data_IF_683328492168
#
_entry.id   IF_683328492168
#
_cell.length_a   1.000
_cell.length_b   1.000
_cell.length_c   1.000
_cell.angle_alpha   90.00
_cell.angle_beta   90.00
_cell.angle_gamma   90.00
#
_symmetry.space_group_name_H-M   'P 1'
#
loop_
_entity.id
_entity.type
_entity.pdbx_description
1 polymer ?
#
# COMPACT_ATOMS: atom_id res chain seq x y z
N UNK A 1 21.07 3.56 33.93
CA UNK A 1 19.56 3.41 33.72
C UNK A 1 18.47 3.56 32.91
N UNK A 2 18.08 2.57 32.71
CA UNK A 2 17.04 1.79 31.21
C UNK A 2 15.64 2.36 31.49
N UNK A 3 15.49 3.69 31.43
CA UNK A 3 14.08 3.69 31.39
C UNK A 3 13.04 3.10 30.31
N UNK A 4 12.55 2.76 30.71
CA UNK A 4 11.31 1.75 29.86
C UNK A 4 10.58 2.56 29.50
N UNK A 5 10.69 2.91 28.50
CA UNK A 5 9.46 3.80 27.75
C UNK A 5 7.79 3.11 27.67
N UNK A 6 7.20 3.21 29.28
CA UNK A 6 5.69 3.10 28.38
C UNK A 6 5.15 3.75 27.55
N UNK A 7 4.82 2.26 26.47
CA UNK A 7 4.43 2.69 25.00
C UNK A 7 3.08 3.80 25.08
N UNK A 8 3.51 4.53 24.21
CA UNK A 8 2.73 6.15 23.74
C UNK A 8 1.94 5.77 23.03
N UNK A 9 0.21 5.28 23.13
CA UNK A 9 -0.47 5.20 22.61
C UNK A 9 -0.42 6.59 21.26
N UNK A 10 0.22 6.52 20.32
CA UNK A 10 -0.06 7.00 19.05
C UNK A 10 -1.39 7.64 18.60
N UNK A 11 -1.73 8.56 18.48
CA UNK A 11 -2.56 9.27 17.93
C UNK A 11 -2.92 8.49 16.14
N UNK A 12 -3.99 7.98 15.87
CA UNK A 12 -4.38 7.90 14.88
C UNK A 12 -4.50 9.16 13.75
N UNK A 13 -4.15 9.20 12.45
CA UNK A 13 -4.45 10.19 11.47
C UNK A 13 -5.29 8.98 10.47
N UNK A 14 -6.23 9.59 9.66
CA UNK A 14 -7.16 8.80 8.93
C UNK A 14 -6.86 9.49 7.40
N UNK A 15 -6.71 8.96 6.39
CA UNK A 15 -7.04 8.99 5.22
C UNK A 15 -8.06 8.73 4.69
N UNK A 16 -9.10 10.27 3.50
CA UNK A 16 -9.79 10.37 2.67
C UNK A 16 -9.46 9.85 0.93
N UNK A 17 -10.16 8.98 0.37
CA UNK A 17 -9.81 8.60 -0.88
C UNK A 17 -10.62 9.39 -1.75
N UNK A 18 -12.01 9.93 -1.61
CA UNK A 18 -12.67 10.46 -2.62
C UNK A 18 -13.12 11.48 -2.05
N UNK A 19 -13.75 12.82 -3.02
CA UNK A 19 -13.65 13.93 -2.92
C UNK A 19 -14.98 13.96 -1.67
N UNK A 20 -16.19 13.10 -1.66
CA UNK A 20 -16.91 13.05 -0.72
C UNK A 20 -16.44 13.12 0.55
N UNK A 21 -15.66 12.08 0.93
CA UNK A 21 -14.99 12.08 2.17
C UNK A 21 -14.29 13.14 2.78
N UNK A 22 -13.28 13.99 1.65
CA UNK A 22 -12.40 14.82 2.18
C UNK A 22 -13.64 15.54 2.49
N UNK A 23 -14.55 16.29 1.79
CA UNK A 23 -15.22 17.18 1.57
C UNK A 23 -16.10 17.04 2.97
N UNK A 24 -16.34 15.93 3.60
CA UNK A 24 -17.51 15.46 4.80
C UNK A 24 -16.36 16.37 5.80
N UNK A 25 -14.75 15.23 5.70
CA UNK A 25 -13.98 15.52 6.66
C UNK A 25 -13.72 17.53 7.30
N UNK A 26 -13.89 17.85 6.04
CA UNK A 26 -13.48 19.50 6.24
C UNK A 26 -14.88 20.41 6.72
N UNK A 27 -15.88 19.85 6.82
CA UNK A 27 -17.34 19.92 7.67
C UNK A 27 -17.03 19.50 8.50
N UNK A 28 -16.87 18.51 9.25
CA UNK A 28 -16.39 18.41 10.43
C UNK A 28 -15.31 19.05 10.98
N UNK A 29 -14.67 19.42 10.75
CA UNK A 29 -13.87 20.50 11.40
C UNK A 29 -12.34 19.50 11.08
N UNK A 30 -12.03 19.13 10.34
CA UNK A 30 -10.71 18.81 10.17
C UNK A 30 -10.05 19.38 8.93
N UNK A 31 -9.03 19.30 8.80
CA UNK A 31 -7.85 20.53 7.37
C UNK A 31 -7.68 18.61 6.74
N UNK A 32 -7.71 18.92 5.46
CA UNK A 32 -7.79 17.89 4.75
C UNK A 32 -6.17 17.89 3.71
N UNK A 33 -5.55 17.58 4.47
CA UNK A 33 -4.25 17.68 3.77
C UNK A 33 -3.94 16.28 2.48
N UNK A 34 -4.32 17.35 1.55
CA UNK A 34 -4.55 16.51 -0.08
C UNK A 34 -2.47 16.70 -0.65
N UNK A 35 -3.24 15.39 -1.07
CA UNK A 35 -2.27 14.80 -1.70
C UNK A 35 -2.07 13.99 -3.43
N UNK A 36 -1.39 14.10 -4.31
CA UNK A 36 -1.80 13.52 -5.03
C UNK A 36 -0.93 11.86 -5.04
N UNK A 37 -2.13 11.02 -5.78
CA UNK A 37 -1.39 9.16 -5.29
C UNK A 37 -0.65 9.29 -6.76
N UNK A 38 0.72 8.55 -6.32
CA UNK A 38 1.26 8.41 -7.44
C UNK A 38 1.54 7.05 -7.16
N UNK A 39 1.66 5.97 -8.50
CA UNK A 39 2.07 4.32 -7.79
C UNK A 39 3.79 4.36 -8.28
N UNK A 40 4.36 4.03 -7.12
CA UNK A 40 5.23 3.36 -7.45
C UNK A 40 5.84 2.31 -8.55
N UNK A 41 6.47 2.56 -9.74
CA UNK A 41 7.13 1.24 -10.30
C UNK A 41 7.91 0.23 -9.60
N UNK A 42 8.35 0.66 -8.38
CA UNK A 42 8.96 -1.12 -7.59
C UNK A 42 7.62 -1.81 -7.27
N UNK A 43 6.46 -1.32 -6.69
CA UNK A 43 5.09 -1.88 -6.13
C UNK A 43 4.38 -2.99 -7.14
N UNK A 44 4.75 -3.85 -7.15
CA UNK A 44 4.12 -4.97 -7.95
C UNK A 44 4.22 -6.34 -7.27
N UNK A 45 2.95 -7.10 -8.34
CA UNK A 45 2.82 -8.61 -7.90
C UNK A 45 2.47 -8.67 -9.96
N UNK A 46 3.41 -10.77 -9.58
CA UNK A 46 3.41 -11.37 -10.28
C UNK A 46 1.70 -12.08 -10.94
N UNK A 47 1.87 -12.33 -12.21
CA UNK A 47 0.68 -12.49 -12.46
C UNK A 47 1.39 -13.64 -13.86
N UNK A 48 0.53 -14.98 -14.36
CA UNK A 48 0.38 -15.59 -15.96
C UNK A 48 -1.12 -15.87 -15.86
N UNK A 49 -1.63 -15.67 -17.05
CA UNK A 49 -2.59 -16.18 -17.39
C UNK A 49 -2.70 -17.36 -18.48
N UNK A 50 -3.27 -18.49 -17.93
CA UNK A 50 -3.42 -20.00 -19.06
C UNK A 50 -5.18 -20.05 -19.36
N UNK A 51 -5.00 -20.40 -20.59
CA UNK A 51 -6.43 -20.79 -20.86
C UNK A 51 -6.68 -21.48 -21.49
N UNK A 52 -7.99 -22.35 -21.07
CA UNK A 52 -8.47 -23.47 -22.06
C UNK A 52 -8.88 -23.34 -23.52
N UNK A 53 -8.58 -24.03 -24.48
CA UNK A 53 -8.33 -23.73 -26.25
C UNK A 53 -9.91 -24.43 -26.78
N UNK A 54 -10.48 -25.02 -26.05
CA UNK A 54 -11.92 -25.49 -26.40
C UNK A 54 -12.83 -25.19 -25.22
N UNK A 55 -13.36 -24.51 -24.05
CA UNK A 55 -13.87 -23.71 -23.54
C UNK A 55 -13.75 -22.19 -23.40
N UNK A 56 -12.97 -21.91 -24.24
CA UNK A 56 -12.05 -20.48 -23.67
C UNK A 56 -12.16 -19.67 -22.28
N UNK A 57 -11.68 -20.71 -21.29
CA UNK A 57 -11.99 -20.80 -19.64
C UNK A 57 -10.91 -19.71 -19.36
N UNK A 58 -10.56 -19.50 -18.48
CA UNK A 58 -9.54 -18.57 -18.25
C UNK A 58 -9.05 -19.22 -16.51
N UNK A 59 -7.37 -19.47 -16.26
CA UNK A 59 -6.85 -19.62 -15.16
C UNK A 59 -5.82 -18.66 -14.63
N UNK A 60 -6.07 -18.20 -13.47
CA UNK A 60 -4.65 -17.17 -13.47
C UNK A 60 -4.23 -17.16 -12.29
N UNK A 61 -2.26 -17.66 -12.34
CA UNK A 61 -1.72 -17.85 -10.92
C UNK A 61 -0.82 -16.58 -10.81
N UNK A 62 -0.19 -16.71 -9.65
CA UNK A 62 1.00 -15.27 -8.72
C UNK A 62 1.96 -16.13 -8.90
N UNK A 63 1.98 -17.10 -8.67
CA UNK A 63 2.90 -18.49 -7.91
C UNK A 63 3.77 -18.94 -9.54
N UNK A 64 5.06 -19.29 -9.37
CA UNK A 64 5.76 -19.90 -10.64
C UNK A 64 5.74 -21.34 -10.04
N UNK A 65 5.06 -22.02 -9.18
CA UNK A 65 5.25 -23.26 -9.58
C UNK A 65 4.11 -23.95 -10.07
N UNK A 66 2.90 -22.98 -10.36
CA UNK A 66 2.09 -23.48 -10.66
C UNK A 66 2.49 -23.53 -12.69
N UNK A 67 3.21 -23.04 -13.02
CA UNK A 67 3.73 -23.80 -14.37
C UNK A 67 3.74 -25.28 -14.40
N UNK A 68 4.42 -25.99 -13.55
CA UNK A 68 4.27 -27.43 -13.33
C UNK A 68 2.95 -27.84 -13.07
N UNK A 69 2.22 -27.47 -12.60
CA UNK A 69 0.59 -27.97 -11.92
C UNK A 69 -0.22 -27.60 -13.51
N UNK A 70 0.14 -26.92 -13.96
CA UNK A 70 -0.52 -26.94 -15.39
C UNK A 70 -0.12 -27.82 -16.42
N UNK A 71 0.68 -28.46 -16.09
CA UNK A 71 1.97 -29.19 -16.93
C UNK A 71 0.69 -30.63 -17.32
N UNK A 72 0.24 -30.48 -18.70
CA UNK A 72 -0.78 -31.75 -18.66
C UNK A 72 -2.24 -31.55 -18.82
N UNK A 73 -2.80 -30.76 -18.69
CA UNK A 73 -3.81 -30.01 -18.49
C UNK A 73 -4.92 -29.58 -19.71
N UNK A 74 -3.83 -29.70 -20.51
CA UNK A 74 -4.45 -28.96 -21.76
C UNK A 74 -5.00 -27.59 -21.69
N UNK A 75 -4.11 -26.45 -20.93
CA UNK A 75 -4.59 -25.58 -20.89
C UNK A 75 -3.31 -24.90 -21.90
N UNK A 76 -3.23 -23.92 -22.16
CA UNK A 76 -2.27 -22.66 -23.13
C UNK A 76 -1.74 -21.60 -22.43
N UNK A 77 -0.55 -21.15 -22.49
CA UNK A 77 0.08 -20.04 -21.58
C UNK A 77 -0.55 -18.72 -22.57
N UNK A 78 -1.44 -17.89 -22.39
CA UNK A 78 -1.68 -16.97 -23.28
C UNK A 78 -0.91 -15.74 -23.13
N UNK A 79 -0.64 -15.13 -21.65
CA UNK A 79 0.05 -14.39 -20.82
C UNK A 79 1.11 -14.98 -20.15
N UNK A 80 2.24 -15.13 -20.59
CA UNK A 80 3.50 -15.29 -19.54
C UNK A 80 3.74 -14.92 -18.25
N UNK A 81 4.40 -15.36 -17.40
CA UNK A 81 4.80 -14.41 -15.90
C UNK A 81 4.89 -12.87 -16.42
N UNK A 82 4.54 -11.88 -15.93
CA UNK A 82 4.81 -10.56 -16.15
C UNK A 82 4.02 -9.85 -14.46
N UNK A 83 4.54 -8.66 -14.30
CA UNK A 83 4.48 -7.90 -13.66
C UNK A 83 3.15 -6.93 -13.52
N UNK A 84 2.13 -6.56 -12.79
CA UNK A 84 1.52 -5.29 -12.75
C UNK A 84 1.52 -4.58 -11.44
N UNK A 85 0.82 -3.50 -11.06
CA UNK A 85 0.65 -2.71 -9.92
C UNK A 85 -0.49 -3.27 -9.08
N UNK A 86 -0.62 -3.55 -8.26
CA UNK A 86 -1.85 -4.19 -7.75
C UNK A 86 -3.11 -3.59 -7.14
N UNK A 87 -2.50 -2.33 -6.91
CA UNK A 87 -3.73 -1.29 -6.18
C UNK A 87 -4.04 -0.53 -7.22
N UNK A 88 -5.59 -0.34 -6.69
CA UNK A 88 -6.48 0.42 -7.30
C UNK A 88 -7.17 1.52 -6.55
N UNK A 89 -6.64 2.66 -6.55
CA UNK A 89 -7.26 3.71 -5.86
C UNK A 89 -8.14 4.54 -6.26
N UNK A 90 -9.72 4.79 -4.75
CA UNK A 90 -10.77 5.56 -5.89
C UNK A 90 -10.64 7.03 -6.38
N UNK A 91 -9.61 7.39 -6.25
CA UNK A 91 -9.23 8.68 -6.73
C UNK A 91 -7.67 9.11 -7.16
N UNK A 92 -6.91 9.47 -7.93
CA UNK A 92 -6.22 10.28 -8.33
C UNK A 92 -5.39 11.24 -7.00
N UNK A 93 -5.95 11.41 -5.78
CA UNK A 93 -5.66 12.39 -4.97
C UNK A 93 -6.23 11.50 -3.52
N UNK A 94 -5.53 12.19 -2.54
CA UNK A 94 -6.47 10.89 -1.43
C UNK A 94 -6.25 12.48 -0.31
N UNK A 95 -6.39 12.64 0.71
CA UNK A 95 -5.95 13.70 2.49
C UNK A 95 -5.45 13.12 3.48
N UNK A 96 -4.71 13.32 4.36
CA UNK A 96 -4.63 12.93 5.37
C UNK A 96 -5.73 13.98 6.33
N UNK A 97 -6.41 13.57 7.02
CA UNK A 97 -7.56 14.21 7.92
C UNK A 97 -6.58 15.03 9.25
N UNK A 98 -6.27 15.91 9.35
CA UNK A 98 -5.74 16.50 9.99
C UNK A 98 -6.61 17.25 11.35
N UNK A 99 -6.77 16.58 12.70
CA UNK A 99 -7.60 17.46 13.43
C UNK A 99 -7.05 18.36 13.97
N UNK A 100 -8.53 19.95 14.44
CA UNK A 100 -7.49 21.28 14.47
C UNK A 100 -6.73 21.73 15.71
N UNK A 101 -6.68 20.58 16.44
CA UNK A 101 -5.66 20.42 18.18
C UNK A 101 -4.62 19.41 17.69
N UNK A 102 -4.43 18.78 16.75
CA UNK A 102 -2.68 18.65 16.36
C UNK A 102 -1.83 19.71 16.62
N UNK A 103 -0.65 19.18 17.03
CA UNK A 103 0.80 20.28 17.65
C UNK A 103 1.59 19.86 16.53
N UNK A 104 2.50 20.71 16.15
CA UNK A 104 3.76 20.65 15.48
C UNK A 104 4.82 20.12 16.71
N UNK A 105 5.46 18.66 15.83
CA UNK A 105 6.61 17.91 16.62
C UNK A 105 5.04 16.70 17.03
N UNK A 106 4.14 16.82 16.86
CA UNK A 106 3.26 15.37 17.72
C UNK A 106 3.99 14.44 16.27
N UNK A 107 3.74 13.23 16.97
CA UNK A 107 4.27 11.87 16.58
C UNK A 107 2.82 10.89 16.11
N UNK A 108 2.50 10.69 15.53
CA UNK A 108 1.24 10.15 14.98
C UNK A 108 1.47 8.53 13.89
N UNK A 109 0.27 7.85 13.98
CA UNK A 109 0.50 6.75 12.52
C UNK A 109 -0.40 7.11 11.82
N UNK A 110 -0.10 7.18 10.81
CA UNK A 110 -0.87 7.64 9.46
C UNK A 110 -1.48 5.95 8.86
N UNK A 111 -2.83 5.66 9.31
CA UNK A 111 -3.39 4.36 8.81
C UNK A 111 -2.90 3.78 7.66
N UNK A 112 -3.45 5.06 7.26
CA UNK A 112 -3.31 4.49 5.28
C UNK A 112 -2.77 5.52 4.53
N UNK A 113 -1.62 5.12 4.48
CA UNK A 113 -0.42 5.97 4.25
C UNK A 113 -1.13 6.51 2.37
N UNK A 114 -0.30 7.85 1.98
CA UNK A 114 -0.83 8.38 0.57
C UNK A 114 0.46 7.45 0.10
N UNK A 115 1.57 8.17 0.25
CA UNK A 115 2.81 7.39 -0.21
C UNK A 115 2.67 6.03 -0.76
N UNK A 116 3.39 6.10 -1.87
CA UNK A 116 3.02 4.31 -2.61
C UNK A 116 4.99 3.90 -2.16
N UNK A 117 5.10 4.17 -1.00
CA UNK A 117 6.45 3.02 -0.57
C UNK A 117 6.46 1.73 -0.16
N UNK A 118 7.22 0.90 -0.02
CA UNK A 118 7.62 -0.24 -0.20
C UNK A 118 7.77 -0.75 1.63
N UNK A 119 7.20 -1.26 1.78
CA UNK A 119 6.81 -2.10 2.87
C UNK A 119 7.21 -3.65 2.78
N UNK A 120 7.34 -4.31 2.11
CA UNK A 120 7.72 -5.88 2.00
C UNK A 120 7.99 -6.24 0.87
N UNK A 121 8.99 -7.22 0.68
CA UNK A 121 9.43 -8.35 -0.38
C UNK A 121 9.42 -9.49 -0.51
N UNK A 122 8.74 -10.19 -1.16
CA UNK A 122 8.95 -11.68 -1.43
C UNK A 122 9.90 -12.02 -1.71
N UNK A 123 10.34 -13.30 -1.53
CA UNK A 123 11.92 -13.83 -2.21
C UNK A 123 11.16 -14.19 -3.78
N UNK A 124 9.80 -14.21 -3.82
CA UNK A 124 9.74 -14.31 -5.31
C UNK A 124 9.49 -13.33 -6.34
N UNK A 125 9.58 -12.11 -6.04
CA UNK A 125 9.52 -11.20 -6.55
C UNK A 125 8.52 -10.23 -6.74
N UNK A 126 7.30 -9.97 -5.76
CA UNK A 126 6.66 -9.69 -5.25
C UNK A 126 6.93 -8.66 -4.41
N UNK A 127 6.47 -6.89 -4.57
CA UNK A 127 6.85 -5.97 -3.89
C UNK A 127 5.76 -5.60 -3.41
N UNK A 128 5.75 -5.63 -2.07
CA UNK A 128 4.11 -4.69 -1.34
C UNK A 128 4.36 -3.42 -0.76
N UNK A 129 3.33 -2.95 -0.63
CA UNK A 129 2.84 -1.29 -0.26
C UNK A 129 3.15 -1.20 1.11
N UNK A 130 3.60 -0.10 1.37
CA UNK A 130 3.72 0.09 3.16
C UNK A 130 2.52 0.69 3.48
N UNK A 131 1.41 -0.03 4.38
CA UNK A 131 -0.35 0.41 4.22
C UNK A 131 0.12 1.39 5.78
N UNK A 132 0.57 1.62 6.55
CA UNK A 132 0.97 2.48 7.59
C UNK A 132 2.30 2.42 8.16
N UNK A 133 2.67 3.85 9.17
CA UNK A 133 3.86 3.92 9.34
C UNK A 133 3.71 5.25 10.08
N UNK A 134 4.74 5.34 10.76
CA UNK A 134 4.85 6.44 12.16
C UNK A 134 5.35 8.08 11.61
N UNK A 135 4.65 8.95 11.66
CA UNK A 135 4.83 10.09 10.84
C UNK A 135 5.12 11.43 12.01
N UNK A 136 6.15 12.39 11.77
CA UNK A 136 5.49 13.75 12.32
C UNK A 136 4.97 15.00 12.09
N UNK A 137 4.35 16.21 12.84
CA UNK A 137 3.67 16.73 11.85
C UNK A 137 4.41 18.16 12.24
N UNK A 138 5.08 19.03 11.12
CA UNK A 138 5.84 19.95 10.89
C UNK A 138 5.22 21.30 10.63
N UNK A 139 3.94 21.36 11.04
CA UNK A 139 2.85 22.45 10.80
C UNK A 139 2.35 22.78 9.15
N UNK A 140 3.32 22.06 8.40
CA UNK A 140 2.80 21.78 6.95
C UNK A 140 2.38 20.69 6.42
N UNK A 141 3.78 19.46 7.02
CA UNK A 141 2.97 18.35 6.20
C UNK A 141 3.62 17.49 6.76
N UNK A 142 3.13 16.05 6.74
CA UNK A 142 3.81 14.69 7.49
C UNK A 142 5.34 14.02 7.30
N UNK A 143 6.23 14.14 8.27
CA UNK A 143 7.64 14.30 7.96
C UNK A 143 7.50 12.62 8.05
N UNK A 144 7.26 11.42 7.22
CA UNK A 144 7.38 10.43 7.45
C UNK A 144 8.68 9.36 7.97
N UNK A 145 8.86 8.37 9.12
CA UNK A 145 9.53 8.07 9.44
C UNK A 145 9.76 6.60 9.28
N UNK A 146 9.92 6.64 7.33
CA UNK A 146 10.39 5.54 6.51
C UNK A 146 12.17 4.85 6.83
N UNK A 147 12.45 3.62 7.15
CA UNK A 147 13.97 3.76 6.53
C UNK A 147 13.92 1.82 5.71
N UNK A 148 13.87 2.33 4.67
CA UNK A 148 14.65 1.10 3.82
C UNK A 148 14.63 -0.13 4.41
N UNK A 149 15.91 0.29 5.30
CA UNK A 149 16.38 -1.21 6.12
C UNK A 149 15.17 -1.87 7.28
N UNK A 150 14.49 -1.68 7.35
CA UNK A 150 12.93 -1.59 7.86
C UNK A 150 12.21 -3.28 6.80
N UNK A 151 12.56 -2.75 5.81
CA UNK A 151 11.88 -3.28 4.61
C UNK A 151 11.60 -5.10 5.07
N UNK A 152 10.46 -5.10 5.18
CA UNK A 152 10.55 -7.11 5.66
C UNK A 152 10.62 -8.23 4.25
N UNK A 153 11.79 -8.87 4.59
CA UNK A 153 11.54 -10.05 3.93
C UNK A 153 11.15 -11.04 4.10
N UNK A 154 10.00 -11.70 3.19
CA UNK A 154 9.25 -12.49 3.15
C UNK A 154 10.07 -13.88 2.27
N UNK A 155 10.11 -14.55 2.93
CA UNK A 155 10.44 -15.97 2.94
C UNK A 155 9.31 -17.08 2.64
N UNK A 156 8.89 -17.72 0.90
CA UNK A 156 7.61 -18.89 1.49
C UNK A 156 8.26 -19.50 0.33
#
# INVERSE_FOLDING_TARGET
>A
MTSHKKGRELRVIHTARTESEINKAARDGYFPLVKKVSPSPEIRSKFAVYQNPETGEISVTGDYRSRMVNRGTGLIEVIGFTNYYPHKFASPFAAYLIPPDLQIGEVVILKDLIEDLVGDRWNQGDVYRLESCEAEWNGKEFIIHYDESIVRSIVG
#
